data_IF_132217576369
#
_entry.id   IF_132217576369
#
_cell.length_a   1.000
_cell.length_b   1.000
_cell.length_c   1.000
_cell.angle_alpha   90.00
_cell.angle_beta   90.00
_cell.angle_gamma   90.00
#
_symmetry.space_group_name_H-M   'P 1'
#
loop_
_entity.id
_entity.type
_entity.pdbx_description
1 polymer ?
#
# COMPACT_ATOMS: atom_id res chain seq x y z
N UNK A 1 -13.37 -5.76 25.28
CA UNK A 1 -11.53 -5.77 25.40
C UNK A 1 -11.46 -7.07 24.34
N UNK A 2 -12.20 -8.48 25.16
CA UNK A 2 -11.40 -9.91 24.75
C UNK A 2 -11.82 -10.09 23.08
N UNK A 3 -13.15 -9.33 22.41
CA UNK A 3 -13.51 -9.73 21.23
C UNK A 3 -12.73 -8.93 19.95
N UNK A 4 -11.97 -8.05 20.26
CA UNK A 4 -10.78 -7.17 19.60
C UNK A 4 -9.57 -8.00 19.56
N UNK A 5 -9.13 -8.72 21.19
CA UNK A 5 -8.02 -9.22 20.92
C UNK A 5 -7.68 -10.56 20.67
N UNK A 6 -9.41 -11.21 20.26
CA UNK A 6 -9.75 -12.53 20.01
C UNK A 6 -9.25 -12.52 18.47
N UNK A 7 -10.30 -11.74 17.72
CA UNK A 7 -9.85 -11.09 16.44
C UNK A 7 -8.37 -10.88 16.00
N UNK A 8 -7.73 -9.94 16.62
CA UNK A 8 -6.49 -9.54 16.49
C UNK A 8 -5.59 -10.95 16.46
N UNK A 9 -5.37 -11.93 17.51
CA UNK A 9 -4.87 -13.02 17.53
C UNK A 9 -5.32 -13.89 16.41
N UNK A 10 -6.06 -13.97 16.01
CA UNK A 10 -6.65 -14.90 14.80
C UNK A 10 -6.10 -14.31 13.36
N UNK A 11 -6.31 -13.10 13.43
CA UNK A 11 -5.72 -12.26 12.16
C UNK A 11 -4.22 -12.41 12.01
N UNK A 12 -3.63 -12.35 13.48
CA UNK A 12 -1.75 -12.53 13.68
C UNK A 12 -1.58 -13.77 13.36
N UNK A 13 -1.98 -15.09 13.56
CA UNK A 13 -1.99 -16.08 13.46
C UNK A 13 -2.06 -16.83 12.00
N UNK A 14 -3.17 -16.25 11.72
CA UNK A 14 -3.75 -16.77 10.25
C UNK A 14 -2.92 -16.09 8.87
N UNK A 15 -2.98 -14.79 8.91
CA UNK A 15 -2.15 -13.97 7.78
C UNK A 15 -1.00 -13.39 7.97
N UNK A 16 -0.52 -12.69 9.37
CA UNK A 16 0.59 -12.45 9.77
C UNK A 16 2.10 -13.17 10.35
N UNK A 17 1.97 -14.37 9.70
CA UNK A 17 2.60 -15.62 10.76
C UNK A 17 4.53 -15.35 10.87
N UNK A 18 4.60 -14.03 9.81
CA UNK A 18 6.17 -13.52 9.29
C UNK A 18 6.15 -12.24 9.46
N UNK A 19 7.29 -11.50 9.59
CA UNK A 19 7.76 -9.94 9.86
C UNK A 19 7.02 -10.08 8.73
N UNK A 20 7.75 -10.25 7.22
CA UNK A 20 7.54 -9.38 5.96
C UNK A 20 5.56 -9.70 5.59
N UNK A 21 4.97 -10.55 6.50
CA UNK A 21 3.18 -10.36 6.15
C UNK A 21 2.67 -9.27 7.19
N UNK A 22 3.04 -8.68 8.34
CA UNK A 22 2.65 -8.34 9.13
C UNK A 22 2.74 -6.77 8.75
N UNK A 23 3.99 -6.53 7.86
CA UNK A 23 4.93 -5.17 7.16
C UNK A 23 4.07 -5.05 5.77
N UNK A 24 3.78 -5.99 5.47
CA UNK A 24 3.03 -6.15 3.83
C UNK A 24 1.35 -5.13 4.71
N UNK A 25 1.15 -6.14 5.11
CA UNK A 25 0.26 -5.53 6.21
C UNK A 25 -0.21 -3.93 6.48
N UNK A 26 0.62 -3.50 6.70
CA UNK A 26 0.41 -2.35 7.16
C UNK A 26 0.41 -1.06 5.82
N UNK A 27 1.52 -1.61 5.04
CA UNK A 27 1.79 -0.95 3.55
C UNK A 27 -0.02 -1.29 3.57
N UNK A 28 -0.83 -2.24 2.77
CA UNK A 28 -1.82 -2.55 2.28
C UNK A 28 -3.01 -1.92 3.20
N UNK A 29 -2.93 -1.04 4.11
CA UNK A 29 -3.63 0.30 4.65
C UNK A 29 -3.81 0.99 3.62
N UNK A 30 -2.24 1.54 3.59
CA UNK A 30 -2.38 3.15 2.65
C UNK A 30 -2.91 2.61 0.81
N UNK A 31 -2.34 1.29 0.10
CA UNK A 31 -3.12 0.87 -0.74
C UNK A 31 -4.50 0.73 -1.09
N UNK A 32 -5.47 0.03 0.19
CA UNK A 32 -6.60 0.45 0.29
C UNK A 32 -7.49 1.68 0.30
N UNK A 33 -7.02 2.64 1.01
CA UNK A 33 -7.69 3.88 1.27
C UNK A 33 -7.13 4.52 -0.31
N UNK A 34 -6.14 4.25 -0.85
CA UNK A 34 -5.51 4.50 -2.58
C UNK A 34 -7.27 4.56 -3.10
N UNK A 35 -7.14 3.09 -3.00
CA UNK A 35 -8.28 2.23 -4.40
C UNK A 35 -9.78 2.83 -4.03
N UNK A 36 -9.65 3.14 -2.29
CA UNK A 36 -11.44 4.04 -1.67
C UNK A 36 -10.72 5.39 -2.74
N UNK A 37 -10.14 5.87 -2.66
CA UNK A 37 -9.68 7.36 -3.38
C UNK A 37 -10.34 7.31 -4.67
N UNK A 38 -9.40 6.23 -5.92
CA UNK A 38 -9.85 6.32 -6.99
C UNK A 38 -11.44 5.84 -6.69
N UNK A 39 -11.79 4.97 -6.14
CA UNK A 39 -13.49 4.92 -6.63
C UNK A 39 -14.52 5.86 -6.37
N UNK A 40 -13.91 6.70 -5.54
CA UNK A 40 -14.23 8.08 -5.33
C UNK A 40 -14.76 9.03 -6.19
N UNK A 41 -13.37 9.19 -6.96
CA UNK A 41 -13.17 10.18 -7.96
C UNK A 41 -13.43 9.59 -9.06
N UNK A 42 -13.64 8.85 -9.41
CA UNK A 42 -14.05 8.00 -10.48
C UNK A 42 -15.43 8.17 -10.34
N UNK A 43 -16.75 7.56 -8.97
CA UNK A 43 -17.97 8.52 -9.44
C UNK A 43 -18.09 9.81 -9.38
N UNK A 44 -17.30 10.72 -8.93
CA UNK A 44 -17.38 12.05 -9.30
C UNK A 44 -17.21 12.78 -10.29
N UNK A 45 -16.03 12.19 -11.02
CA UNK A 45 -16.06 12.13 -12.68
C UNK A 45 -17.28 12.01 -13.26
N UNK A 46 -17.55 10.60 -13.04
CA UNK A 46 -18.81 10.39 -13.94
C UNK A 46 -19.92 11.25 -14.03
N UNK A 47 -20.40 11.64 -12.44
CA UNK A 47 -21.38 12.03 -11.89
C UNK A 47 -21.11 13.91 -12.83
N UNK A 48 -20.19 15.08 -12.77
CA UNK A 48 -20.07 15.58 -13.19
C UNK A 48 -20.20 15.87 -14.85
N UNK A 49 -20.05 14.38 -15.59
CA UNK A 49 -19.97 14.87 -17.03
C UNK A 49 -21.47 14.49 -16.89
N UNK A 50 -22.22 13.90 -16.12
CA UNK A 50 -23.75 13.96 -16.38
C UNK A 50 -24.32 14.86 -16.42
N UNK A 51 -24.10 15.47 -14.85
CA UNK A 51 -24.75 16.79 -15.31
C UNK A 51 -24.12 17.99 -16.34
N UNK A 52 -23.11 17.94 -16.49
CA UNK A 52 -22.65 18.83 -17.77
C UNK A 52 -23.41 18.24 -18.79
N UNK A 53 -24.13 17.37 -19.18
CA UNK A 53 -24.67 16.95 -20.44
C UNK A 53 -26.34 17.12 -20.44
N UNK A 54 -26.39 17.59 -19.04
CA UNK A 54 -27.74 17.75 -18.81
C UNK A 54 -27.78 19.63 -19.05
N UNK A 55 -26.71 20.37 -18.76
CA UNK A 55 -27.25 22.04 -18.48
C UNK A 55 -27.07 22.40 -20.10
N UNK A 56 -27.43 21.41 -21.45
CA UNK A 56 -27.64 21.97 -22.79
C UNK A 56 -26.44 23.79 -22.89
N UNK A 57 -25.25 23.15 -22.51
CA UNK A 57 -24.65 24.57 -23.15
C UNK A 57 -23.91 24.47 -24.50
N UNK A 58 -23.23 25.34 -25.12
CA UNK A 58 -22.82 25.88 -26.50
C UNK A 58 -21.67 24.42 -26.43
N UNK A 59 -21.63 24.26 -27.65
CA UNK A 59 -20.70 23.06 -28.11
C UNK A 59 -19.14 23.43 -27.38
N UNK A 60 -18.80 24.46 -27.78
CA UNK A 60 -17.46 25.01 -27.84
C UNK A 60 -17.53 25.06 -26.14
N UNK A 61 -17.98 25.38 -25.28
CA UNK A 61 -17.89 25.77 -24.07
C UNK A 61 -17.74 24.20 -23.53
N UNK A 62 -18.43 23.50 -24.05
CA UNK A 62 -18.59 21.84 -23.14
C UNK A 62 -17.14 21.28 -23.39
N UNK A 63 -16.81 21.34 -24.80
CA UNK A 63 -15.97 20.97 -25.33
C UNK A 63 -14.06 21.15 -24.30
N UNK A 64 -14.26 22.70 -23.45
CA UNK A 64 -13.32 23.11 -23.15
C UNK A 64 -12.95 22.43 -21.54
N UNK A 65 -14.60 21.83 -21.31
CA UNK A 65 -14.94 21.64 -20.00
C UNK A 65 -14.26 20.12 -19.76
N UNK A 66 -14.78 19.48 -20.46
CA UNK A 66 -14.56 18.03 -21.31
C UNK A 66 -12.57 17.85 -20.90
N UNK A 67 -11.62 18.72 -21.64
CA UNK A 67 -10.53 18.56 -22.06
C UNK A 67 -9.98 18.98 -20.26
N UNK A 68 -10.17 19.79 -19.67
CA UNK A 68 -9.57 19.79 -18.33
C UNK A 68 -9.82 18.66 -17.91
N UNK A 69 -11.50 18.02 -17.49
CA UNK A 69 -11.33 17.15 -16.78
C UNK A 69 -10.90 15.66 -17.31
N UNK A 70 -10.60 15.48 -18.62
CA UNK A 70 -9.55 14.07 -19.14
C UNK A 70 -8.45 14.93 -19.04
N UNK A 71 -7.56 16.04 -18.71
CA UNK A 71 -6.12 16.16 -18.27
C UNK A 71 -6.56 16.34 -16.87
N UNK A 72 -7.22 16.53 -15.92
CA UNK A 72 -7.12 16.28 -14.87
C UNK A 72 -7.00 14.88 -13.98
N UNK A 73 -7.90 13.69 -14.83
CA UNK A 73 -8.28 12.36 -15.07
C UNK A 73 -6.66 11.86 -15.49
N UNK A 74 -6.15 12.19 -16.41
CA UNK A 74 -4.75 11.57 -16.81
C UNK A 74 -3.83 11.55 -15.43
N UNK A 75 -3.48 13.28 -14.66
CA UNK A 75 -3.06 13.30 -13.61
C UNK A 75 -3.03 12.53 -12.81
N UNK A 76 -4.26 12.31 -12.07
CA UNK A 76 -4.70 11.11 -11.56
C UNK A 76 -4.47 10.23 -11.39
N UNK A 77 -4.68 9.61 -12.33
CA UNK A 77 -3.44 8.20 -13.05
C UNK A 77 -2.24 8.17 -12.50
N UNK A 78 -2.11 9.32 -12.97
CA UNK A 78 0.34 9.08 -12.70
C UNK A 78 0.64 9.50 -12.19
N UNK A 79 -0.49 9.89 -10.97
CA UNK A 79 -0.29 10.19 -9.44
C UNK A 79 -0.28 9.08 -8.53
N UNK A 80 -1.42 8.48 -9.50
CA UNK A 80 -1.72 6.78 -8.47
C UNK A 80 -0.66 5.73 -8.61
N UNK A 81 -0.48 5.98 -10.14
CA UNK A 81 0.80 4.83 -10.39
C UNK A 81 2.26 5.25 -9.69
N UNK A 82 2.59 6.41 -9.39
CA UNK A 82 3.58 6.67 -8.65
C UNK A 82 3.61 6.07 -7.16
N UNK A 83 2.26 6.78 -6.56
CA UNK A 83 2.17 6.79 -5.40
C UNK A 83 2.21 4.94 -4.49
N UNK A 84 1.54 4.22 -5.92
CA UNK A 84 1.38 2.60 -5.82
C UNK A 84 3.14 2.39 -6.03
N UNK A 85 4.29 2.85 -6.92
CA UNK A 85 5.35 2.10 -6.87
C UNK A 85 6.02 2.52 -5.66
N UNK A 86 5.35 3.81 -5.07
CA UNK A 86 6.19 3.80 -3.75
C UNK A 86 5.69 3.25 -2.28
N UNK A 87 4.62 2.77 -2.74
CA UNK A 87 3.81 1.85 -1.50
C UNK A 87 4.72 0.44 -1.64
N UNK A 88 4.91 -0.18 -2.81
CA UNK A 88 5.57 -1.07 -2.91
C UNK A 88 7.08 -1.29 -2.81
N UNK A 89 7.61 0.04 -3.31
CA UNK A 89 9.14 0.63 -2.34
C UNK A 89 9.38 0.08 -1.01
N UNK A 90 8.43 0.75 -0.36
CA UNK A 90 8.70 1.25 1.21
C UNK A 90 8.31 -0.01 1.85
N UNK A 91 7.78 -1.48 1.25
CA UNK A 91 7.52 -2.52 1.45
C UNK A 91 8.95 -3.08 1.21
N UNK A 92 9.40 -2.93 0.53
CA UNK A 92 11.05 -3.42 -0.10
C UNK A 92 12.21 -3.01 0.80
N UNK A 93 11.86 -1.50 0.83
CA UNK A 93 13.01 -0.91 1.84
C UNK A 93 13.02 -1.23 3.21
N UNK A 94 11.90 -1.79 3.45
CA UNK A 94 11.55 -2.26 4.95
C UNK A 94 11.46 -3.47 5.55
N UNK A 95 11.82 -4.29 4.36
CA UNK A 95 12.06 -5.97 4.52
C UNK A 95 13.94 -6.26 4.39
N UNK A 96 14.10 -5.05 3.65
CA UNK A 96 15.88 -5.21 3.47
C UNK A 96 16.81 -4.66 4.93
N UNK A 97 15.80 -3.43 5.07
CA UNK A 97 16.43 -2.31 6.74
C UNK A 97 15.85 -3.48 7.36
N UNK A 98 15.22 -3.90 7.96
CA UNK A 98 14.23 -4.48 9.52
C UNK A 98 14.40 -5.83 9.07
N UNK A 99 13.49 -6.50 8.26
CA UNK A 99 13.64 -7.74 8.39
C UNK A 99 14.63 -9.25 8.20
N UNK A 100 15.20 -8.64 7.21
CA UNK A 100 16.84 -9.09 7.22
C UNK A 100 17.49 -9.02 7.94
N UNK A 101 18.20 -7.91 8.57
CA UNK A 101 18.76 -8.02 9.72
C UNK A 101 18.41 -8.77 10.78
N UNK A 102 17.12 -8.55 11.75
CA UNK A 102 16.59 -9.28 12.69
C UNK A 102 16.38 -10.48 12.24
N UNK A 103 16.08 -11.59 11.09
CA UNK A 103 16.35 -12.54 10.75
C UNK A 103 18.12 -13.24 11.29
N UNK A 104 19.07 -12.26 10.84
CA UNK A 104 20.20 -12.66 10.91
C UNK A 104 20.63 -12.48 12.54
N UNK A 105 19.87 -11.44 13.19
CA UNK A 105 20.55 -11.42 14.60
C UNK A 105 20.03 -12.65 15.48
N UNK A 106 18.55 -12.85 14.78
CA UNK A 106 18.03 -13.75 15.83
C UNK A 106 18.71 -15.60 15.25
N UNK A 107 19.53 -15.64 14.19
CA UNK A 107 20.23 -16.67 14.42
C UNK A 107 21.41 -16.73 14.83
N UNK A 108 21.81 -15.33 15.20
CA UNK A 108 23.44 -15.53 15.82
C UNK A 108 23.14 -15.72 16.91
N UNK A 109 22.01 -15.30 17.72
CA UNK A 109 21.61 -15.50 19.14
C UNK A 109 21.50 -17.14 19.64
N UNK A 110 20.38 -17.57 18.82
CA UNK A 110 20.31 -18.77 18.21
C UNK A 110 21.60 -19.70 18.56
N UNK A 111 22.67 -19.75 17.74
CA UNK A 111 23.41 -19.97 17.78
C UNK A 111 24.68 -20.23 19.56
N UNK A 112 24.12 -19.01 19.57
CA UNK A 112 25.05 -18.71 20.95
C UNK A 112 24.67 -19.32 21.79
N UNK A 113 23.03 -19.14 21.98
CA UNK A 113 22.64 -19.99 23.16
C UNK A 113 23.08 -21.48 23.00
N UNK A 114 22.41 -22.14 21.88
CA UNK A 114 22.67 -24.07 21.72
C UNK A 114 24.26 -23.83 21.95
N UNK A 115 25.26 -23.29 21.93
CA UNK A 115 26.44 -23.87 22.20
C UNK A 115 27.56 -23.93 21.34
N UNK A 116 27.15 -24.49 20.31
CA UNK A 116 27.62 -24.46 18.93
C UNK A 116 28.65 -23.60 18.32
N UNK A 117 29.24 -22.69 19.49
CA UNK A 117 29.71 -21.40 19.16
C UNK A 117 31.20 -21.65 18.76
N UNK A 118 31.00 -22.14 17.63
CA UNK A 118 32.39 -22.24 16.36
C UNK A 118 32.47 -21.05 15.91
N UNK A 119 33.40 -20.24 16.82
CA UNK A 119 34.02 -19.12 16.00
C UNK A 119 35.48 -19.28 15.52
N UNK A 120 35.30 -20.46 14.21
CA UNK A 120 36.35 -20.77 13.52
C UNK A 120 35.80 -20.40 12.25
N UNK A 121 34.23 -19.74 12.06
CA UNK A 121 33.59 -19.23 11.18
C UNK A 121 33.94 -17.63 10.73
N UNK A 122 35.17 -16.99 10.96
CA UNK A 122 35.41 -16.08 10.52
C UNK A 122 37.19 -16.13 10.44
N UNK A 123 37.29 -15.76 8.43
CA UNK A 123 38.20 -14.73 7.97
C UNK A 123 37.60 -14.86 6.67
#
# INVERSE_FOLDING_TARGET
MEFFKNIYIFLERKYFNSLTKKLVGNVLVFVFFQAMAIFVFLGFVQNLKEKLHSLNLPLDQMKHIYSDIDLAYIFFIILTIISFLASVFVVLFLRYLIVIPVKHLLFFFNDACTGEGDLSKEL
#
